data_IF_883080181053
#
_entry.id   IF_883080181053
#
_cell.length_a   1.000
_cell.length_b   1.000
_cell.length_c   1.000
_cell.angle_alpha   90.00
_cell.angle_beta   90.00
_cell.angle_gamma   90.00
#
_symmetry.space_group_name_H-M   'P 1'
#
loop_
_entity.id
_entity.type
_entity.pdbx_description
1 polymer ?
#
# COMPACT_ATOMS: atom_id res chain seq x y z
N UNK A 1 -12.48 3.92 -10.33
CA UNK A 1 -11.58 3.41 -9.00
C UNK A 1 -10.43 2.79 -9.42
N UNK A 2 -9.99 2.94 -10.83
CA UNK A 2 -8.69 2.52 -11.38
C UNK A 2 -7.35 3.36 -11.29
N UNK A 3 -7.96 4.77 -11.56
CA UNK A 3 -7.35 5.63 -11.12
C UNK A 3 -6.91 5.89 -9.11
N UNK A 4 -7.68 5.74 -8.41
CA UNK A 4 -7.29 5.60 -6.92
C UNK A 4 -6.47 4.19 -6.68
N UNK A 5 -6.71 3.08 -7.58
CA UNK A 5 -5.65 2.06 -7.43
C UNK A 5 -4.56 2.28 -7.35
N UNK A 6 -4.25 2.60 -8.40
CA UNK A 6 -2.94 3.15 -9.09
C UNK A 6 -2.01 3.91 -8.40
N UNK A 7 -2.82 5.26 -7.89
CA UNK A 7 -1.90 5.73 -7.05
C UNK A 7 -1.94 5.51 -5.45
N UNK A 8 -2.48 4.66 -5.10
CA UNK A 8 -2.62 4.11 -3.90
C UNK A 8 -1.38 3.09 -4.14
N UNK A 9 -1.29 2.33 -4.96
CA UNK A 9 -0.10 1.40 -5.56
C UNK A 9 1.27 2.47 -6.04
N UNK A 10 1.16 3.55 -5.99
CA UNK A 10 2.15 4.31 -6.59
C UNK A 10 2.71 5.03 -4.86
N UNK A 11 1.82 5.12 -4.17
CA UNK A 11 2.31 5.63 -3.05
C UNK A 11 2.65 4.34 -2.44
N UNK A 12 2.61 2.86 -2.06
CA UNK A 12 2.95 2.27 -1.06
C UNK A 12 4.40 1.93 -2.04
N UNK A 13 4.78 2.37 -3.54
CA UNK A 13 5.92 1.65 -3.69
C UNK A 13 7.28 2.52 -3.57
N UNK A 14 6.49 4.11 -3.17
CA UNK A 14 7.46 5.32 -2.90
C UNK A 14 8.02 5.13 -1.06
N UNK A 15 6.69 4.47 0.04
CA UNK A 15 6.91 4.57 0.66
C UNK A 15 7.82 2.76 0.93
N UNK A 16 8.11 2.24 0.06
CA UNK A 16 8.90 0.45 0.15
C UNK A 16 10.24 1.13 0.01
N UNK A 17 10.54 1.98 -0.94
CA UNK A 17 11.90 2.17 -1.80
C UNK A 17 12.82 2.30 -0.95
N UNK A 18 13.94 1.65 -0.95
CA UNK A 18 14.75 1.62 -0.54
C UNK A 18 15.02 0.36 0.79
N UNK A 19 14.11 -0.03 1.22
CA UNK A 19 13.80 -0.96 2.12
C UNK A 19 13.33 -2.60 1.63
N UNK A 20 12.44 -2.45 0.78
CA UNK A 20 12.00 -3.50 0.10
C UNK A 20 12.84 -3.38 -1.15
N UNK A 21 12.83 -5.19 -1.73
CA UNK A 21 12.93 -5.61 -3.24
C UNK A 21 11.64 -5.71 -3.09
N UNK A 22 11.46 -5.24 -4.59
CA UNK A 22 9.69 -5.42 -5.35
C UNK A 22 10.27 -6.39 -6.10
N UNK A 23 9.31 -7.88 -5.89
CA UNK A 23 9.02 -9.14 -7.21
C UNK A 23 8.20 -9.39 -7.15
N UNK A 24 7.53 -10.33 -8.05
CA UNK A 24 6.75 -10.55 -8.77
C UNK A 24 6.48 -11.93 -8.70
N UNK A 25 6.05 -12.84 -8.02
CA UNK A 25 5.81 -14.41 -8.19
C UNK A 25 4.75 -14.71 -9.03
N UNK A 26 4.72 -16.70 -9.99
CA UNK A 26 4.07 -16.38 -11.07
C UNK A 26 2.52 -16.80 -10.65
N UNK A 27 1.34 -16.88 -11.28
CA UNK A 27 -0.01 -16.57 -10.39
C UNK A 27 -0.52 -18.13 -10.28
N UNK A 28 0.50 -18.80 -11.02
CA UNK A 28 -0.04 -20.29 -11.11
C UNK A 28 1.02 -21.14 -10.69
N UNK A 29 0.97 -21.97 -9.81
CA UNK A 29 2.07 -22.84 -9.37
C UNK A 29 2.19 -24.14 -9.18
N UNK A 30 2.66 -24.97 -9.24
CA UNK A 30 2.66 -26.47 -8.74
C UNK A 30 1.99 -26.99 -7.49
N UNK A 31 1.01 -28.10 -7.45
CA UNK A 31 0.41 -28.47 -6.15
C UNK A 31 1.53 -28.77 -5.30
N UNK A 32 2.65 -28.95 -6.06
CA UNK A 32 3.50 -29.62 -4.74
C UNK A 32 4.23 -28.53 -3.83
N UNK A 33 4.30 -27.21 -4.48
CA UNK A 33 4.65 -26.28 -3.49
C UNK A 33 4.06 -25.94 -2.63
N UNK A 34 2.32 -26.24 -2.74
CA UNK A 34 1.64 -26.35 -1.55
C UNK A 34 1.23 -27.02 -0.58
N UNK A 35 1.91 -28.29 -1.62
CA UNK A 35 1.99 -29.39 -0.14
C UNK A 35 2.81 -29.08 0.87
N UNK A 36 4.01 -28.59 0.10
CA UNK A 36 5.54 -28.54 1.26
C UNK A 36 5.08 -27.71 2.39
N UNK A 37 4.23 -26.56 1.57
CA UNK A 37 3.94 -25.31 2.49
C UNK A 37 2.89 -25.81 3.61
N UNK A 38 1.86 -26.76 3.43
CA UNK A 38 0.77 -26.97 3.88
C UNK A 38 -0.73 -26.06 3.30
N UNK A 39 -0.03 -25.36 2.61
CA UNK A 39 -1.69 -25.24 2.59
C UNK A 39 -2.41 -26.17 1.59
N UNK A 40 -2.08 -26.73 0.89
CA UNK A 40 -2.81 -27.83 0.44
C UNK A 40 -3.73 -28.79 1.56
N UNK A 41 -3.24 -29.16 2.31
CA UNK A 41 -4.23 -29.72 3.43
C UNK A 41 -4.88 -28.95 4.34
N UNK A 42 -4.50 -27.09 4.66
CA UNK A 42 -4.94 -26.90 5.58
C UNK A 42 -5.91 -26.10 4.89
N UNK A 43 -5.76 -25.35 3.66
CA UNK A 43 -6.20 -24.50 3.14
C UNK A 43 -6.94 -24.87 1.91
N UNK A 44 -7.11 -25.68 1.67
CA UNK A 44 -7.36 -26.49 0.26
C UNK A 44 -8.77 -26.48 -0.05
N UNK A 45 -9.92 -25.93 0.66
CA UNK A 45 -11.02 -25.22 0.40
C UNK A 45 -11.08 -23.94 0.50
N UNK A 46 -10.35 -22.95 0.22
CA UNK A 46 -10.49 -21.83 -0.07
C UNK A 46 -9.31 -21.72 -1.41
N UNK A 47 -9.15 -23.00 -1.97
CA UNK A 47 -7.85 -22.61 -3.43
C UNK A 47 -8.96 -22.64 -4.73
N UNK A 48 -8.49 -22.23 -5.27
CA UNK A 48 -8.95 -22.62 -7.01
C UNK A 48 -7.59 -23.85 -7.36
N UNK A 49 -8.08 -24.70 -7.74
CA UNK A 49 -6.91 -25.84 -8.30
C UNK A 49 -7.28 -26.05 -9.71
N UNK A 50 -6.44 -26.13 -10.81
CA UNK A 50 -6.21 -26.15 -11.99
C UNK A 50 -5.65 -27.39 -12.37
N UNK A 51 -5.96 -28.53 -13.39
CA UNK A 51 -5.35 -29.51 -14.19
C UNK A 51 -4.99 -28.78 -15.50
N UNK A 52 -3.91 -29.68 -15.54
CA UNK A 52 -3.35 -29.37 -17.02
C UNK A 52 -4.31 -30.25 -18.22
N UNK A 53 -5.10 -29.62 -19.25
CA UNK A 53 -5.48 -30.42 -20.24
C UNK A 53 -5.10 -30.79 -21.38
N UNK A 54 -3.28 -30.73 -21.52
CA UNK A 54 -2.95 -31.22 -22.65
C UNK A 54 -3.25 -32.83 -22.82
N UNK A 55 -2.73 -33.29 -24.21
CA UNK A 55 -3.09 -34.39 -24.50
C UNK A 55 -1.72 -35.18 -23.90
N UNK A 56 -0.94 -34.56 -24.29
CA UNK A 56 0.70 -35.54 -24.34
C UNK A 56 1.05 -35.02 -22.94
N UNK A 57 0.01 -34.64 -22.15
CA UNK A 57 0.76 -34.91 -20.70
C UNK A 57 0.04 -36.41 -20.23
N UNK A 58 0.89 -37.34 -19.95
CA UNK A 58 1.10 -38.71 -19.31
C UNK A 58 0.54 -38.70 -18.19
N UNK A 59 0.89 -37.52 -17.01
CA UNK A 59 0.81 -37.36 -15.66
C UNK A 59 0.22 -36.01 -15.72
N UNK A 60 -1.73 -36.20 -15.49
CA UNK A 60 -2.10 -34.69 -15.19
C UNK A 60 -2.09 -34.59 -14.08
N UNK A 61 -1.12 -33.15 -14.09
CA UNK A 61 -0.31 -32.44 -13.54
C UNK A 61 -1.79 -31.41 -12.70
N UNK A 62 -1.61 -31.58 -11.04
CA UNK A 62 -2.42 -29.98 -10.58
C UNK A 62 -1.38 -29.22 -10.35
N UNK A 63 -2.07 -27.66 -10.37
CA UNK A 63 -1.93 -26.68 -10.23
C UNK A 63 -2.92 -25.67 -9.13
N UNK A 64 -2.68 -24.67 -8.61
CA UNK A 64 -3.52 -24.11 -7.51
C UNK A 64 -2.87 -22.62 -8.29
N UNK A 65 -4.35 -21.25 -8.75
CA UNK A 65 -4.19 -20.25 -8.48
C UNK A 65 -3.66 -19.58 -6.90
N UNK A 66 -2.60 -19.16 -6.90
CA UNK A 66 -1.67 -18.75 -5.73
C UNK A 66 -3.02 -18.29 -4.91
N UNK A 67 -3.35 -18.88 -3.24
CA UNK A 67 -4.17 -17.66 -2.46
C UNK A 67 -3.64 -16.93 -1.92
N UNK A 68 -1.95 -17.14 -1.80
CA UNK A 68 -1.05 -16.08 -0.88
C UNK A 68 0.18 -16.28 -1.69
N UNK A 69 0.80 -15.34 -1.10
CA UNK A 69 2.65 -14.99 -1.93
C UNK A 69 3.51 -15.83 -1.38
N UNK A 70 3.51 -16.24 0.03
CA UNK A 70 4.23 -16.43 1.10
C UNK A 70 5.61 -17.64 0.07
N UNK A 71 5.08 -18.95 -0.02
CA UNK A 71 5.84 -19.39 -0.63
C UNK A 71 6.35 -19.67 -2.13
N UNK A 72 5.84 -18.24 -2.62
CA UNK A 72 7.23 -18.12 -4.08
C UNK A 72 8.16 -16.87 -3.25
N UNK A 73 7.99 -16.53 -2.40
CA UNK A 73 8.78 -15.42 -1.28
C UNK A 73 9.87 -16.15 -1.01
N UNK A 74 9.30 -17.67 -0.66
CA UNK A 74 10.54 -18.27 0.09
C UNK A 74 11.46 -18.83 -0.97
N UNK A 75 10.95 -19.04 -2.30
CA UNK A 75 11.96 -19.83 -3.13
C UNK A 75 12.75 -18.79 -3.55
N UNK A 76 12.07 -17.62 -3.96
CA UNK A 76 13.60 -16.60 -4.19
C UNK A 76 14.20 -16.47 -3.17
N UNK A 77 14.27 -16.35 -1.78
CA UNK A 77 15.03 -16.12 -0.51
C UNK A 77 16.17 -17.28 -0.73
N UNK A 78 15.65 -18.61 -1.28
CA UNK A 78 16.44 -19.76 -1.57
C UNK A 78 17.55 -19.57 -2.33
N UNK A 79 17.26 -18.90 -3.86
CA UNK A 79 18.18 -18.45 -4.49
C UNK A 79 18.86 -18.24 -4.03
N UNK A 80 20.42 -18.73 -4.41
CA UNK A 80 21.70 -18.21 -3.69
C UNK A 80 22.26 -18.64 -2.33
N UNK A 81 23.17 -18.35 -1.75
CA UNK A 81 23.65 -18.51 -0.22
C UNK A 81 23.44 -17.56 0.58
N UNK A 82 22.77 -17.34 1.49
CA UNK A 82 22.47 -16.43 2.00
C UNK A 82 23.62 -16.19 3.42
N UNK A 83 24.20 -15.64 3.87
CA UNK A 83 24.72 -15.26 5.53
C UNK A 83 23.81 -14.37 6.21
N UNK A 84 24.00 -13.89 7.73
CA UNK A 84 23.48 -13.33 8.83
C UNK A 84 23.89 -11.96 8.45
N UNK A 85 24.75 -11.73 7.62
CA UNK A 85 25.03 -10.31 7.01
C UNK A 85 23.61 -9.71 5.92
N UNK A 86 23.60 -10.90 5.13
CA UNK A 86 22.37 -10.22 4.26
C UNK A 86 21.15 -10.16 4.70
N UNK A 87 21.13 -10.02 5.68
CA UNK A 87 19.50 -10.07 7.00
C UNK A 87 19.61 -8.54 7.61
N UNK A 88 18.62 -8.27 7.78
CA UNK A 88 17.16 -9.23 7.32
C UNK A 88 16.81 -8.79 5.82
N UNK A 89 16.64 -9.84 5.33
CA UNK A 89 16.09 -9.11 3.89
C UNK A 89 14.69 -9.19 3.40
N UNK A 90 13.88 -8.02 3.09
CA UNK A 90 12.92 -8.04 2.87
C UNK A 90 11.92 -7.50 1.25
N UNK A 91 11.19 -8.39 0.70
CA UNK A 91 10.96 -8.64 -0.45
C UNK A 91 9.22 -8.17 -0.61
N UNK A 92 8.81 -7.59 -0.97
CA UNK A 92 7.60 -6.89 -1.31
C UNK A 92 6.56 -7.01 -2.77
N UNK A 93 5.39 -7.20 -2.76
CA UNK A 93 4.81 -7.81 -3.71
C UNK A 93 3.54 -6.72 -3.82
N UNK A 94 2.75 -6.45 -5.25
CA UNK A 94 1.37 -6.37 -4.99
C UNK A 94 1.22 -7.43 -5.93
N UNK A 95 0.75 -8.34 -5.03
CA UNK A 95 0.69 -9.45 -6.08
C UNK A 95 -0.96 -10.09 -5.48
N UNK A 96 -1.30 -10.31 -6.63
CA UNK A 96 -2.95 -11.13 -7.06
C UNK A 96 -2.68 -11.89 -6.94
N UNK A 97 -3.88 -12.37 -5.66
CA UNK A 97 -3.80 -13.64 -4.94
C UNK A 97 -5.74 -14.19 -5.15
N UNK A 98 -6.07 -15.48 -5.09
CA UNK A 98 -7.30 -16.08 -5.55
C UNK A 98 -7.77 -16.71 -4.04
N UNK A 99 -8.81 -16.48 -3.43
CA UNK A 99 -9.68 -17.31 -2.60
C UNK A 99 -10.91 -17.90 -3.00
N UNK A 100 -11.12 -18.42 -2.93
CA UNK A 100 -12.56 -19.45 -3.28
C UNK A 100 -13.60 -18.92 -2.00
N UNK A 101 -13.95 -17.61 -1.84
CA UNK A 101 -14.81 -16.91 -0.75
C UNK A 101 -16.09 -17.94 -0.88
N UNK A 102 -17.04 -18.03 -0.28
CA UNK A 102 -18.28 -18.55 -0.11
C UNK A 102 -19.24 -17.27 -0.46
N UNK A 103 -20.11 -17.61 -1.67
CA UNK A 103 -21.30 -16.47 -2.52
C UNK A 103 -21.28 -15.78 -1.34
N UNK A 104 -22.41 -16.39 -0.18
CA UNK A 104 -22.70 -15.82 0.90
C UNK A 104 -21.92 -14.71 2.04
N UNK A 105 -20.57 -14.82 1.50
CA UNK A 105 -19.87 -13.81 2.06
C UNK A 105 -18.70 -12.80 1.44
N UNK A 106 -18.95 -12.93 -0.06
CA UNK A 106 -19.20 -11.55 -0.92
C UNK A 106 -19.31 -10.53 -0.61
N UNK A 107 -18.78 -9.41 -0.47
CA UNK A 107 -19.52 -7.87 -0.30
C UNK A 107 -18.46 -7.30 -0.83
N UNK A 108 -19.49 -6.61 -1.89
CA UNK A 108 -18.61 -5.68 -2.94
C UNK A 108 -17.35 -5.29 -3.05
N UNK A 109 -16.34 -4.11 -2.87
CA UNK A 109 -15.21 -4.13 -2.93
C UNK A 109 -13.91 -5.09 -1.72
N UNK A 110 -14.65 -5.72 -0.52
CA UNK A 110 -14.56 -5.99 0.47
C UNK A 110 -14.06 -6.98 0.22
N UNK A 111 -14.61 -7.40 0.04
CA UNK A 111 -14.58 -8.99 0.36
C UNK A 111 -15.01 -9.87 -1.32
N UNK A 112 -13.86 -10.06 -2.00
CA UNK A 112 -13.59 -10.56 -3.30
C UNK A 112 -12.91 -11.81 -3.53
N UNK A 113 -13.05 -12.67 -4.78
CA UNK A 113 -12.20 -14.04 -4.57
C UNK A 113 -10.89 -13.55 -5.31
N UNK A 114 -11.03 -12.41 -6.24
CA UNK A 114 -9.00 -12.25 -6.75
C UNK A 114 -9.18 -10.78 -6.10
N UNK A 115 -8.13 -10.27 -5.54
CA UNK A 115 -7.53 -9.17 -4.99
C UNK A 115 -6.24 -9.65 -5.30
N UNK A 116 -5.64 -7.92 -5.07
CA UNK A 116 -4.22 -7.44 -5.47
C UNK A 116 -3.74 -7.00 -3.63
N UNK A 117 -2.89 -7.59 -2.95
CA UNK A 117 -2.07 -7.28 -2.07
C UNK A 117 -0.87 -6.60 -1.65
N UNK A 118 -0.82 -5.49 -1.27
CA UNK A 118 0.21 -5.08 -0.61
C UNK A 118 1.11 -5.61 0.16
N UNK A 119 1.77 -7.10 0.01
CA UNK A 119 2.39 -8.33 0.87
C UNK A 119 3.66 -8.24 0.57
N UNK A 120 4.22 -8.87 1.84
CA UNK A 120 6.06 -8.40 1.89
C UNK A 120 6.18 -9.36 3.01
N UNK A 121 7.29 -9.98 2.82
CA UNK A 121 8.28 -10.66 3.46
C UNK A 121 9.35 -10.66 4.09
N UNK A 122 9.50 -10.65 5.48
CA UNK A 122 11.02 -9.69 5.69
C UNK A 122 11.58 -11.48 6.63
N UNK A 123 12.76 -11.88 5.96
CA UNK A 123 14.07 -12.90 6.45
C UNK A 123 14.74 -12.60 7.16
N UNK A 124 14.08 -12.34 8.96
CA UNK A 124 15.59 -12.42 9.83
C UNK A 124 16.09 -13.06 10.81
N UNK A 125 16.63 -12.73 11.24
CA UNK A 125 17.31 -13.48 12.23
C UNK A 125 16.39 -13.04 13.64
N UNK A 126 16.27 -14.20 14.61
CA UNK A 126 15.71 -14.27 15.82
C UNK A 126 15.64 -12.94 16.99
N UNK A 127 16.85 -13.05 16.59
CA UNK A 127 17.49 -11.28 17.25
C UNK A 127 16.97 -10.03 16.98
N UNK A 128 16.52 -9.79 15.49
CA UNK A 128 16.25 -8.53 14.64
C UNK A 128 14.80 -8.83 14.62
N UNK A 129 14.14 -9.64 15.18
CA UNK A 129 12.48 -9.87 14.90
C UNK A 129 11.68 -9.34 15.39
N UNK A 130 12.09 -8.66 16.87
CA UNK A 130 11.31 -7.58 17.44
C UNK A 130 11.39 -6.17 16.70
N UNK A 131 12.56 -5.69 16.19
CA UNK A 131 12.69 -4.19 15.85
C UNK A 131 12.40 -4.22 14.51
N UNK A 132 11.89 -5.40 13.40
CA UNK A 132 11.47 -5.52 12.31
C UNK A 132 9.73 -5.02 12.63
N UNK A 133 9.28 -6.04 13.36
CA UNK A 133 7.69 -5.86 13.77
C UNK A 133 7.40 -4.58 14.51
N UNK A 134 8.13 -4.06 14.93
CA UNK A 134 8.04 -2.32 15.51
C UNK A 134 8.25 -1.28 14.18
N UNK A 135 9.48 -1.54 13.28
CA UNK A 135 9.33 -1.02 12.40
C UNK A 135 8.36 -0.93 11.28
N UNK A 136 7.65 -2.02 10.94
CA UNK A 136 6.46 -2.68 10.24
C UNK A 136 5.28 -2.12 10.92
N UNK A 137 5.27 -1.73 12.47
CA UNK A 137 4.20 -0.87 12.92
C UNK A 137 4.23 0.44 12.85
N UNK A 138 5.16 0.99 12.85
CA UNK A 138 5.26 2.13 12.21
C UNK A 138 5.44 2.55 10.84
N UNK A 139 5.61 1.92 9.91
CA UNK A 139 5.45 2.19 8.77
C UNK A 139 3.81 2.14 8.57
N UNK A 140 2.70 0.81 9.11
CA UNK A 140 1.74 0.96 9.35
C UNK A 140 0.66 2.23 9.36
N UNK A 141 1.19 2.44 10.59
CA UNK A 141 0.47 3.90 11.48
C UNK A 141 1.21 5.17 10.33
N UNK A 142 2.09 5.34 10.30
CA UNK A 142 2.49 6.36 9.59
C UNK A 142 1.44 6.12 8.37
N UNK A 143 1.16 5.61 7.31
CA UNK A 143 0.51 4.85 6.02
C UNK A 143 -0.80 5.54 6.42
N UNK A 144 -1.60 4.93 7.78
CA UNK A 144 -3.07 5.10 8.07
C UNK A 144 -3.05 6.85 8.36
N UNK A 145 -1.87 7.36 8.92
CA UNK A 145 -2.50 8.83 8.89
C UNK A 145 -1.98 9.38 8.20
N UNK A 146 -1.60 9.26 6.89
CA UNK A 146 -1.56 9.89 5.03
C UNK A 146 -2.77 9.84 5.07
N UNK A 147 -3.59 9.09 5.12
CA UNK A 147 -4.97 8.79 4.95
C UNK A 147 -5.93 8.99 6.03
N UNK A 148 -5.84 10.02 6.80
CA UNK A 148 -6.52 10.36 7.94
C UNK A 148 -7.41 9.37 8.90
N UNK A 149 -6.89 8.40 9.23
CA UNK A 149 -7.18 7.48 9.87
C UNK A 149 -6.45 7.25 11.35
N UNK A 150 -7.21 8.04 12.60
CA UNK A 150 -6.65 8.59 13.63
C UNK A 150 -7.13 7.51 14.95
N UNK A 151 -7.92 6.72 15.11
CA UNK A 151 -8.25 5.85 15.66
C UNK A 151 -7.88 4.30 15.19
N UNK A 152 -7.07 3.27 15.47
CA UNK A 152 -6.40 2.64 15.12
C UNK A 152 -6.72 1.25 16.19
N UNK A 153 -7.14 0.31 16.59
CA UNK A 153 -7.19 -0.64 17.33
C UNK A 153 -5.83 -2.09 16.79
N UNK A 154 -5.24 -2.00 17.49
CA UNK A 154 -3.76 -3.25 17.35
C UNK A 154 -4.40 -4.37 18.03
N UNK A 155 -4.32 -5.41 17.69
CA UNK A 155 -5.08 -6.74 18.45
C UNK A 155 -3.52 -7.87 18.22
N UNK A 156 -3.24 -8.24 19.35
CA UNK A 156 -2.45 -9.50 19.38
C UNK A 156 -3.55 -10.73 19.32
N UNK A 157 -3.24 -11.44 17.99
CA UNK A 157 -3.98 -12.67 18.15
C UNK A 157 -2.97 -13.94 18.12
N UNK A 158 -3.75 -14.55 18.86
CA UNK A 158 -2.99 -15.49 20.08
C UNK A 158 -2.82 -17.00 19.02
N UNK A 159 -2.04 -18.33 19.62
CA UNK A 159 -2.83 -19.32 18.74
C UNK A 159 -3.82 -20.07 18.98
N UNK A 160 -4.25 -20.28 17.46
CA UNK A 160 -5.65 -21.68 17.54
C UNK A 160 -5.32 -22.88 17.47
N UNK A 161 -6.23 -23.21 18.04
CA UNK A 161 -6.60 -24.30 18.27
C UNK A 161 -5.88 -25.50 17.20
N UNK A 162 -6.35 -25.47 16.14
CA UNK A 162 -5.36 -25.99 15.16
C UNK A 162 -4.16 -25.64 14.60
N UNK A 163 -2.85 -26.01 15.04
CA UNK A 163 -2.24 -25.03 14.82
C UNK A 163 -0.74 -26.07 14.21
N UNK A 164 0.47 -25.48 13.32
CA UNK A 164 1.37 -26.26 13.30
C UNK A 164 2.75 -25.70 14.07
N UNK A 165 3.62 -26.39 14.41
CA UNK A 165 4.49 -26.01 15.15
C UNK A 165 4.56 -26.61 16.91
N UNK A 166 5.52 -26.66 17.42
CA UNK A 166 5.21 -27.56 18.74
C UNK A 166 4.97 -25.99 19.86
N UNK A 167 4.59 -26.53 21.28
CA UNK A 167 3.51 -25.63 22.33
C UNK A 167 4.91 -24.37 22.34
N UNK A 168 6.61 -24.84 22.67
CA UNK A 168 7.41 -24.00 23.07
C UNK A 168 7.91 -23.03 21.69
N UNK A 169 7.68 -23.62 20.89
CA UNK A 169 7.79 -22.13 19.38
C UNK A 169 6.56 -21.35 19.94
N UNK A 170 5.26 -21.68 20.13
CA UNK A 170 4.46 -21.05 19.93
C UNK A 170 4.41 -19.98 21.41
N UNK A 171 5.05 -20.31 22.44
CA UNK A 171 5.35 -19.40 23.79
C UNK A 171 6.17 -18.45 23.64
N UNK A 172 7.46 -18.96 22.74
CA UNK A 172 8.85 -18.16 22.83
C UNK A 172 7.30 -16.71 21.66
N UNK A 173 7.56 -17.59 20.57
CA UNK A 173 6.90 -16.29 19.41
C UNK A 173 6.14 -15.61 20.08
N UNK A 174 4.51 -15.78 20.90
CA UNK A 174 3.89 -15.18 21.70
C UNK A 174 4.69 -14.43 22.69
N UNK A 175 5.41 -14.40 23.57
CA UNK A 175 6.36 -13.65 24.42
C UNK A 175 6.79 -12.68 23.51
N UNK A 176 7.25 -13.16 22.67
CA UNK A 176 7.85 -11.77 21.38
C UNK A 176 6.80 -10.73 21.28
N UNK A 177 5.89 -11.58 20.48
CA UNK A 177 4.50 -10.28 20.07
C UNK A 177 3.92 -9.64 21.15
N UNK A 178 3.83 -10.05 22.62
CA UNK A 178 3.21 -9.75 23.70
C UNK A 178 4.64 -8.29 24.53
N UNK A 179 5.62 -8.18 24.13
CA UNK A 179 6.54 -7.51 24.57
C UNK A 179 6.89 -6.16 23.61
N UNK A 180 6.72 -6.66 21.88
CA UNK A 180 6.50 -5.90 21.09
C UNK A 180 5.66 -4.85 21.12
N UNK A 181 4.10 -5.40 21.44
CA UNK A 181 2.76 -5.15 21.77
C UNK A 181 2.73 -4.26 22.85
N UNK A 182 3.17 -4.17 24.34
CA UNK A 182 3.31 -3.42 25.25
C UNK A 182 4.86 -2.03 24.73
N UNK A 183 5.83 -1.88 23.89
CA UNK A 183 6.55 -0.93 23.16
C UNK A 183 5.20 -0.14 22.39
N UNK A 184 4.36 -0.87 21.29
CA UNK A 184 3.71 -0.29 21.26
C UNK A 184 2.62 0.90 21.64
N UNK A 185 2.23 0.36 22.64
CA UNK A 185 1.35 0.58 23.15
C UNK A 185 2.05 2.35 24.04
N UNK A 186 3.36 1.76 24.64
CA UNK A 186 4.07 2.61 25.60
C UNK A 186 4.53 3.79 24.65
N UNK A 187 5.15 3.96 23.36
CA UNK A 187 5.85 4.60 22.15
C UNK A 187 4.06 5.36 21.40
N UNK A 188 2.97 5.18 21.62
CA UNK A 188 1.72 5.47 21.18
C UNK A 188 1.27 6.68 22.04
N UNK A 189 1.65 6.77 23.36
CA UNK A 189 1.19 7.41 24.60
C UNK A 189 -0.61 7.95 23.97
N UNK A 190 -0.96 6.67 24.27
CA UNK A 190 -2.19 6.63 24.51
C UNK A 190 -3.30 6.71 23.12
N UNK A 191 -2.89 6.93 21.84
CA UNK A 191 -2.99 7.03 20.68
C UNK A 191 -3.82 5.76 19.97
N UNK A 192 -3.13 4.49 20.24
CA UNK A 192 -3.55 3.48 19.73
C UNK A 192 -4.22 2.55 20.93
N UNK A 193 -5.15 2.08 20.66
CA UNK A 193 -6.36 0.94 21.35
C UNK A 193 -5.20 -0.42 21.24
N UNK A 194 -4.86 -0.98 21.87
CA UNK A 194 -4.33 -2.78 22.03
C UNK A 194 -5.06 -3.62 22.79
N UNK A 195 -5.07 -4.55 22.53
CA UNK A 195 -6.48 -5.68 22.93
C UNK A 195 -5.63 -7.40 22.47
N UNK A 196 -5.66 -8.31 23.18
CA UNK A 196 -5.94 -9.60 22.93
C UNK A 196 -6.49 -10.03 22.60
N UNK A 197 -6.28 -10.98 21.19
CA UNK A 197 -7.83 -11.80 20.55
C UNK A 197 -7.22 -13.26 20.60
N UNK A 198 -7.47 -13.85 21.59
CA UNK A 198 -7.31 -15.48 21.88
C UNK A 198 -7.91 -16.35 21.13
N UNK A 199 -6.79 -17.32 20.21
CA UNK A 199 -7.66 -18.20 19.44
C UNK A 199 -7.77 -17.90 17.62
N UNK A 200 -7.26 -16.37 17.79
CA UNK A 200 -7.15 -16.25 16.13
C UNK A 200 -6.17 -15.89 15.32
N UNK A 201 -5.22 -16.58 15.79
CA UNK A 201 -3.10 -16.14 15.36
C UNK A 201 -3.93 -17.39 13.70
N UNK A 202 -2.90 -16.95 13.14
CA UNK A 202 -2.95 -18.04 12.14
C UNK A 202 -2.08 -19.60 12.15
N UNK A 203 -2.48 -20.09 11.23
CA UNK A 203 -2.21 -21.51 11.31
C UNK A 203 -0.63 -21.85 12.04
N UNK A 204 0.43 -21.19 11.56
CA UNK A 204 1.31 -21.05 11.42
C UNK A 204 2.23 -20.04 12.29
N UNK A 205 1.79 -19.24 13.12
CA UNK A 205 2.28 -18.28 14.10
C UNK A 205 1.16 -17.11 14.45
N UNK A 206 1.59 -16.20 15.69
CA UNK A 206 0.96 -15.32 16.47
C UNK A 206 1.03 -14.28 15.32
N UNK A 207 0.10 -13.49 15.55
CA UNK A 207 0.05 -11.94 14.41
C UNK A 207 -0.35 -10.81 15.27
N UNK A 208 -0.06 -9.60 14.52
CA UNK A 208 -1.15 -8.27 14.79
C UNK A 208 -1.96 -8.05 14.00
N UNK A 209 -3.06 -7.54 14.21
CA UNK A 209 -4.12 -7.17 13.53
C UNK A 209 -3.96 -5.68 13.07
N UNK A 210 -4.51 -5.11 12.45
CA UNK A 210 -4.76 -3.48 12.64
C UNK A 210 -6.06 -3.32 11.97
N UNK A 211 -6.64 -2.62 12.96
CA UNK A 211 -8.32 -2.64 12.12
C UNK A 211 -8.42 -1.28 12.50
N UNK A 212 -9.17 -0.86 11.15
CA UNK A 212 -9.70 0.35 10.13
C UNK A 212 -11.49 0.34 11.09
N UNK A 213 -11.76 1.39 11.52
CA UNK A 213 -13.09 1.44 11.75
C UNK A 213 -13.75 2.48 10.12
N UNK A 214 -14.85 1.83 9.49
CA UNK A 214 -15.33 2.31 8.46
C UNK A 214 -16.38 3.91 8.98
N UNK A 215 -16.99 4.32 7.81
CA UNK A 215 -17.89 5.25 8.49
C UNK A 215 -19.01 5.25 8.92
N UNK A 216 -19.57 3.57 8.79
CA UNK A 216 -20.98 3.81 9.85
C UNK A 216 -20.69 2.90 11.05
N UNK A 217 -18.88 2.38 11.28
CA UNK A 217 -18.71 1.88 12.61
C UNK A 217 -18.17 0.48 12.62
N UNK A 218 -18.12 -0.14 11.40
CA UNK A 218 -17.72 -1.21 11.26
C UNK A 218 -16.07 -1.31 10.97
N UNK A 219 -15.72 -2.36 11.71
CA UNK A 219 -14.61 -2.96 12.10
C UNK A 219 -13.86 -3.77 10.65
N UNK A 220 -12.60 -3.36 10.24
CA UNK A 220 -12.30 -3.80 8.89
C UNK A 220 -10.58 -3.88 9.75
N UNK A 221 -10.12 -5.49 9.27
CA UNK A 221 -8.61 -5.68 9.49
C UNK A 221 -8.14 -5.63 7.90
N UNK A 222 -7.52 -4.65 8.09
CA UNK A 222 -6.34 -4.60 6.96
C UNK A 222 -4.90 -4.26 7.18
N UNK A 223 -4.20 -3.82 7.93
CA UNK A 223 -2.80 -4.19 8.63
C UNK A 223 -2.46 -5.75 8.79
N UNK A 224 -1.59 -6.28 8.69
CA UNK A 224 -0.92 -7.69 9.80
C UNK A 224 0.58 -7.31 9.38
N UNK A 225 0.78 -8.23 11.29
CA UNK A 225 2.03 -8.53 10.67
C UNK A 225 1.96 -9.79 11.79
N UNK A 226 2.65 -11.02 11.05
CA UNK A 226 2.91 -12.43 11.34
C UNK A 226 4.26 -12.83 11.45
N UNK A 227 3.83 -13.46 12.35
CA UNK A 227 5.27 -14.33 12.85
C UNK A 227 5.83 -15.82 12.47
N UNK A 228 6.04 -16.12 11.63
CA UNK A 228 6.21 -17.43 11.11
C UNK A 228 7.85 -17.81 11.37
N UNK A 229 7.52 -19.17 12.12
CA UNK A 229 8.94 -20.03 12.12
C UNK A 229 8.79 -21.15 11.93
N UNK A 230 8.05 -21.28 11.22
CA UNK A 230 7.51 -22.65 10.35
C UNK A 230 8.07 -23.17 8.66
N UNK A 231 7.27 -21.99 8.27
CA UNK A 231 7.39 -21.87 6.63
C UNK A 231 8.90 -21.92 6.01
N UNK A 232 9.87 -21.43 6.30
CA UNK A 232 11.22 -21.48 6.16
C UNK A 232 11.87 -22.90 6.65
N UNK A 233 11.85 -23.32 7.24
CA UNK A 233 11.97 -24.54 7.85
C UNK A 233 11.33 -25.59 6.90
N UNK A 234 9.96 -25.85 6.63
CA UNK A 234 9.68 -26.67 5.52
C UNK A 234 9.87 -26.67 4.32
N UNK A 235 9.93 -25.53 4.12
CA UNK A 235 11.31 -25.45 2.62
C UNK A 235 12.55 -25.90 2.74
N UNK A 236 13.22 -25.85 4.05
CA UNK A 236 14.92 -25.99 3.84
C UNK A 236 15.17 -24.88 3.54
N UNK A 237 14.62 -23.51 3.95
CA UNK A 237 15.28 -22.22 3.28
C UNK A 237 16.29 -22.27 5.01
N UNK A 238 17.52 -21.72 4.85
CA UNK A 238 18.36 -21.63 5.75
C UNK A 238 19.44 -20.32 4.93
N UNK A 239 20.08 -19.66 5.76
CA UNK A 239 21.62 -18.60 6.20
C UNK A 239 22.94 -19.54 6.77
N UNK A 240 24.18 -19.18 6.64
CA UNK A 240 25.05 -19.23 7.25
C UNK A 240 24.99 -17.90 8.19
N UNK A 241 25.06 -18.56 9.85
CA UNK A 241 25.13 -17.60 11.02
C UNK A 241 26.40 -17.17 11.51
N UNK A 242 26.74 -16.19 12.17
CA UNK A 242 28.04 -16.07 12.54
C UNK A 242 28.96 -17.39 12.54
N UNK A 243 28.74 -18.02 13.45
CA UNK A 243 28.92 -19.47 13.94
C UNK A 243 29.76 -20.38 12.56
N UNK A 244 28.98 -20.13 11.70
CA UNK A 244 29.06 -21.22 10.64
C UNK A 244 28.41 -22.02 10.16
N UNK A 245 27.12 -22.16 11.39
CA UNK A 245 26.18 -22.96 11.06
C UNK A 245 24.79 -22.31 10.07
N UNK A 246 24.39 -23.69 9.73
CA UNK A 246 23.09 -23.35 9.05
C UNK A 246 21.69 -22.92 9.77
N UNK A 247 21.58 -22.32 10.07
CA UNK A 247 20.02 -21.66 10.39
C UNK A 247 18.58 -21.61 9.68
N UNK A 248 17.12 -21.64 9.67
CA UNK A 248 16.33 -21.46 9.31
C UNK A 248 15.97 -19.82 9.96
N UNK A 249 16.05 -18.85 9.18
CA UNK A 249 15.38 -17.67 8.95
C UNK A 249 14.00 -17.56 10.00
N UNK A 250 13.85 -16.40 10.85
CA UNK A 250 12.58 -15.96 10.69
C UNK A 250 12.01 -15.26 9.44
N UNK A 251 10.27 -15.61 9.49
CA UNK A 251 9.78 -14.74 8.18
C UNK A 251 8.34 -14.12 9.13
N UNK A 252 8.65 -12.88 8.90
CA UNK A 252 7.53 -11.94 9.24
C UNK A 252 6.61 -11.77 8.13
N UNK A 253 5.62 -12.53 7.52
CA UNK A 253 4.73 -11.70 6.57
C UNK A 253 3.65 -10.26 7.17
N UNK A 254 3.61 -9.42 6.52
CA UNK A 254 3.52 -8.17 6.56
C UNK A 254 2.54 -7.71 5.47
N UNK A 255 1.13 -6.98 5.54
CA UNK A 255 0.12 -6.63 4.77
C UNK A 255 0.04 -4.75 5.24
N UNK A 256 -0.11 -4.12 4.74
CA UNK A 256 0.02 -2.46 5.42
C UNK A 256 -1.60 -2.02 4.90
N UNK A 257 -1.87 -1.79 3.84
CA UNK A 257 -3.56 -2.20 3.39
C UNK A 257 -4.01 -2.87 2.99
N UNK A 258 -3.80 -4.10 3.04
CA UNK A 258 -3.91 -5.60 2.93
C UNK A 258 -4.52 -6.18 1.56
N UNK A 259 -6.10 -5.90 1.68
CA UNK A 259 -6.29 -5.81 0.02
C UNK A 259 -6.82 -4.66 -0.36
N UNK A 260 -5.83 -4.27 -2.02
CA UNK A 260 -6.14 -2.95 -2.14
C UNK A 260 -7.70 -2.72 -2.54
N UNK A 261 -8.64 -3.61 -2.89
CA UNK A 261 -9.69 -3.66 -3.42
C UNK A 261 -10.15 -3.00 -1.75
N UNK A 262 -10.31 -4.00 -0.96
CA UNK A 262 -10.84 -3.41 0.75
C UNK A 262 -10.00 -2.23 0.58
N UNK A 263 -8.86 -1.59 1.04
CA UNK A 263 -8.35 -0.34 1.26
C UNK A 263 -9.18 0.50 0.35
N UNK A 264 -9.27 0.52 -0.96
CA UNK A 264 -9.92 1.58 -1.65
C UNK A 264 -11.53 1.31 -1.31
N UNK A 265 -12.34 0.58 -1.05
CA UNK A 265 -13.87 0.84 -0.46
C UNK A 265 -13.42 1.50 0.68
N UNK A 266 -12.87 0.97 1.60
CA UNK A 266 -12.98 1.58 3.02
C UNK A 266 -12.65 3.43 3.09
N UNK A 267 -11.76 3.74 1.53
CA UNK A 267 -11.15 4.68 1.63
C UNK A 267 -12.42 5.90 1.00
N UNK A 268 -13.15 5.25 0.13
CA UNK A 268 -14.66 5.78 -0.17
C UNK A 268 -15.65 5.75 0.68
N UNK A 269 -15.95 4.93 1.66
CA UNK A 269 -16.33 5.53 2.32
C UNK A 269 -15.96 6.45 3.49
N UNK A 270 -14.68 6.38 4.06
CA UNK A 270 -14.21 7.12 4.78
C UNK A 270 -14.36 8.96 4.32
N UNK A 271 -13.71 8.78 3.31
CA UNK A 271 -13.71 10.12 2.38
C UNK A 271 -15.80 10.50 2.26
N UNK A 272 -16.41 9.98 1.84
CA UNK A 272 -17.62 10.03 1.28
C UNK A 272 -17.89 9.95 -0.08
N UNK A 273 -16.46 10.23 -0.24
CA UNK A 273 -16.59 10.12 -1.97
C UNK A 273 -15.93 11.81 -2.14
N UNK A 274 -15.06 12.19 -1.14
CA UNK A 274 -14.66 13.69 -1.17
C UNK A 274 -13.22 13.48 -0.82
N UNK A 275 -12.62 13.03 -1.91
CA UNK A 275 -10.89 12.11 -1.73
C UNK A 275 -10.08 13.79 -2.02
N UNK A 276 -9.08 13.73 -1.26
CA UNK A 276 -8.02 14.51 -0.96
C UNK A 276 -7.52 14.98 -2.66
N UNK A 277 -7.17 16.14 -2.73
CA UNK A 277 -6.63 16.00 -4.30
C UNK A 277 -5.79 15.06 -5.03
N UNK A 278 -4.71 15.02 -3.82
CA UNK A 278 -3.39 14.12 -4.40
C UNK A 278 -3.91 12.56 -5.19
N UNK A 279 -5.13 12.36 -4.27
CA UNK A 279 -6.01 10.55 -4.54
C UNK A 279 -7.18 11.12 -5.23
N UNK A 280 -7.75 11.84 -5.69
CA UNK A 280 -9.01 11.73 -6.54
C UNK A 280 -9.09 11.93 -7.82
N UNK A 281 -9.39 11.14 -8.44
CA UNK A 281 -9.50 10.41 -9.48
C UNK A 281 -9.53 11.45 -10.87
N UNK A 282 -10.59 12.13 -10.63
CA UNK A 282 -10.50 13.89 -11.32
C UNK A 282 -10.31 15.07 -10.22
N UNK A 283 -9.15 15.61 -10.42
CA UNK A 283 -8.56 16.30 -9.44
C UNK A 283 -9.36 18.33 -10.06
N UNK A 284 -9.40 18.30 -11.01
CA UNK A 284 -9.70 19.66 -11.52
C UNK A 284 -11.00 19.86 -12.90
N UNK A 285 -11.97 20.10 -12.77
CA UNK A 285 -12.91 20.16 -13.81
C UNK A 285 -12.94 21.82 -14.12
N UNK A 286 -12.64 22.19 -15.79
CA UNK A 286 -12.34 22.93 -16.69
C UNK A 286 -13.86 23.34 -17.30
N UNK A 287 -15.16 24.64 -16.56
CA UNK A 287 -16.12 24.38 -17.27
C UNK A 287 -16.39 25.70 -17.66
N UNK A 288 -17.12 25.91 -18.93
CA UNK A 288 -16.80 27.07 -19.68
C UNK A 288 -18.45 27.35 -19.43
N UNK A 289 -18.91 28.91 -19.44
CA UNK A 289 -20.06 29.82 -18.82
C UNK A 289 -20.67 29.76 -20.20
N UNK A 290 -19.76 30.11 -21.26
CA UNK A 290 -20.56 30.39 -23.13
C UNK A 290 -19.09 30.10 -23.56
N UNK A 291 -19.41 29.59 -24.64
CA UNK A 291 -18.49 29.05 -25.70
C UNK A 291 -17.66 30.22 -26.48
N UNK A 292 -17.75 31.71 -25.68
CA UNK A 292 -16.56 32.84 -26.22
C UNK A 292 -15.33 32.12 -25.62
N UNK A 293 -15.80 31.22 -24.17
CA UNK A 293 -14.07 31.21 -23.41
C UNK A 293 -13.58 29.80 -23.72
N UNK A 294 -13.99 29.29 -24.58
CA UNK A 294 -13.42 27.24 -25.41
C UNK A 294 -12.67 27.63 -25.62
N UNK A 295 -11.81 28.72 -26.29
CA UNK A 295 -10.30 28.53 -26.88
C UNK A 295 -9.38 28.83 -25.32
N UNK A 296 -9.49 29.96 -24.45
CA UNK A 296 -9.28 29.91 -23.13
C UNK A 296 -9.43 28.42 -22.33
N UNK A 297 -10.35 28.17 -22.30
CA UNK A 297 -10.60 26.88 -21.14
C UNK A 297 -9.82 25.92 -21.95
N UNK A 298 -9.18 25.98 -23.00
CA UNK A 298 -8.53 24.56 -23.53
C UNK A 298 -7.05 24.51 -23.49
N UNK A 299 -6.85 25.97 -23.33
CA UNK A 299 -5.33 26.73 -22.74
C UNK A 299 -4.96 25.77 -21.34
N UNK A 300 -6.44 26.62 -20.49
CA UNK A 300 -5.79 26.50 -19.35
C UNK A 300 -5.81 24.72 -18.79
N UNK A 301 -6.85 23.75 -19.63
CA UNK A 301 -7.03 22.50 -19.71
C UNK A 301 -5.24 21.74 -20.24
N UNK A 302 -4.71 22.48 -21.00
CA UNK A 302 -3.71 21.52 -21.13
C UNK A 302 -1.95 22.07 -20.22
N UNK A 303 -2.40 23.57 -19.95
CA UNK A 303 -1.51 23.90 -18.79
C UNK A 303 -1.73 23.25 -17.73
N UNK A 304 -2.80 22.92 -16.89
CA UNK A 304 -2.62 21.75 -15.81
C UNK A 304 -2.36 20.58 -15.99
N UNK A 305 -2.59 20.06 -17.13
CA UNK A 305 -1.87 18.59 -17.87
C UNK A 305 -0.64 18.51 -17.45
N UNK A 306 -0.23 19.27 -18.46
CA UNK A 306 1.37 19.34 -18.58
C UNK A 306 1.92 19.82 -16.78
N UNK A 307 1.01 19.93 -16.62
CA UNK A 307 1.40 20.22 -15.10
C UNK A 307 1.15 19.18 -14.20
N UNK A 308 0.79 17.84 -14.76
CA UNK A 308 0.51 16.77 -14.21
C UNK A 308 -0.73 16.41 -13.34
N UNK A 309 -1.60 17.57 -13.28
CA UNK A 309 -2.67 17.44 -12.64
C UNK A 309 -3.98 16.69 -13.66
N UNK A 310 -4.78 15.90 -13.02
CA UNK A 310 -5.81 15.19 -13.87
C UNK A 310 -7.16 15.75 -14.10
N UNK A 311 -7.00 16.85 -15.35
CA UNK A 311 -8.26 17.56 -15.60
C UNK A 311 -9.38 17.04 -16.32
N UNK A 312 -10.23 17.00 -16.35
CA UNK A 312 -11.88 16.87 -17.24
C UNK A 312 -12.16 18.37 -17.79
N UNK A 313 -12.42 18.34 -19.40
CA UNK A 313 -13.15 19.44 -19.75
C UNK A 313 -15.13 18.88 -19.73
N UNK A 314 -15.13 20.25 -19.08
CA UNK A 314 -16.70 20.41 -19.55
C UNK A 314 -17.10 22.17 -20.45
N UNK A 315 -17.26 21.95 -21.72
CA UNK A 315 -17.22 22.74 -22.72
C UNK A 315 -18.92 22.44 -23.38
N UNK A 316 -19.64 21.83 -22.74
CA UNK A 316 -21.05 21.42 -23.23
C UNK A 316 -21.94 22.55 -23.23
N UNK A 317 -22.75 23.25 -23.83
CA UNK A 317 -23.24 24.28 -23.87
C UNK A 317 -24.60 24.37 -22.91
N UNK A 318 -24.66 23.99 -21.91
CA UNK A 318 -25.05 24.20 -20.90
C UNK A 318 -25.05 25.09 -19.51
N UNK A 319 -26.12 24.96 -18.93
CA UNK A 319 -25.95 26.58 -17.84
C UNK A 319 -25.16 26.22 -16.57
N UNK A 320 -23.83 26.46 -16.25
CA UNK A 320 -22.83 27.22 -16.01
C UNK A 320 -23.41 26.18 -14.40
N UNK A 321 -24.38 26.29 -13.92
CA UNK A 321 -24.95 25.55 -12.01
C UNK A 321 -25.75 24.43 -12.70
N UNK A 322 -26.32 23.81 -13.84
CA UNK A 322 -26.06 22.79 -14.00
C UNK A 322 -25.01 21.77 -14.15
N UNK A 323 -23.84 22.21 -14.49
CA UNK A 323 -22.50 21.74 -14.99
C UNK A 323 -22.06 21.52 -13.47
N UNK A 324 -22.02 22.82 -12.11
CA UNK A 324 -21.67 22.77 -11.15
C UNK A 324 -22.06 21.61 -10.55
N UNK A 325 -23.90 21.76 -10.40
CA UNK A 325 -24.19 20.42 -9.62
C UNK A 325 -23.82 19.14 -10.30
N UNK A 326 -23.88 18.80 -11.62
CA UNK A 326 -23.17 17.55 -12.11
C UNK A 326 -21.59 16.92 -11.56
N UNK A 327 -21.17 18.02 -11.78
CA UNK A 327 -20.32 17.73 -10.78
C UNK A 327 -19.76 17.91 -9.74
N UNK A 328 -20.49 18.49 -8.82
CA UNK A 328 -20.47 18.47 -7.32
C UNK A 328 -20.88 16.92 -7.02
N UNK A 329 -22.22 16.41 -7.79
CA UNK A 329 -22.46 15.37 -7.63
C UNK A 329 -21.53 13.96 -7.77
N UNK A 330 -20.97 14.35 -8.88
CA UNK A 330 -19.63 13.66 -9.18
C UNK A 330 -18.83 13.68 -8.20
N UNK A 331 -18.43 14.50 -6.99
CA UNK A 331 -17.52 15.05 -5.88
C UNK A 331 -16.32 15.27 -6.59
N UNK A 332 -16.43 15.80 -7.49
CA UNK A 332 -14.73 16.87 -7.83
C UNK A 332 -14.31 17.77 -6.92
N UNK A 333 -12.88 17.42 -7.02
CA UNK A 333 -12.68 18.63 -5.26
C UNK A 333 -12.98 20.06 -6.05
N UNK A 334 -12.46 19.90 -7.26
CA UNK A 334 -12.40 21.40 -7.64
C UNK A 334 -12.95 21.62 -9.20
N UNK A 335 -13.85 22.78 -9.66
CA UNK A 335 -14.34 23.15 -10.93
C UNK A 335 -13.88 24.58 -10.87
N UNK A 336 -13.10 24.88 -12.22
CA UNK A 336 -12.61 26.47 -12.27
C UNK A 336 -14.07 26.65 -13.63
N UNK A 337 -14.77 27.94 -13.16
CA UNK A 337 -15.53 28.34 -14.36
C UNK A 337 -15.18 29.59 -14.99
N UNK A 338 -15.23 29.47 -15.95
CA UNK A 338 -14.62 30.19 -17.42
C UNK A 338 -15.41 30.91 -18.31
N UNK A 339 -15.47 32.55 -18.13
CA UNK A 339 -15.66 33.43 -19.10
C UNK A 339 -15.33 34.08 -19.66
N UNK A 340 -16.01 34.97 -19.76
CA UNK A 340 -15.50 36.65 -21.33
C UNK A 340 -14.62 36.98 -20.33
N UNK A 341 -14.52 36.91 -19.17
CA UNK A 341 -13.92 37.96 -18.40
C UNK A 341 -13.00 37.44 -18.16
N UNK A 342 -13.02 35.96 -17.11
CA UNK A 342 -11.99 35.02 -16.86
C UNK A 342 -10.60 34.97 -17.98
N UNK A 343 -11.34 35.14 -19.08
CA UNK A 343 -10.32 34.55 -20.45
C UNK A 343 -9.33 36.08 -21.04
N UNK A 344 -10.13 36.91 -21.00
CA UNK A 344 -9.83 38.58 -21.14
C UNK A 344 -8.68 38.63 -19.90
N UNK A 345 -8.60 38.29 -18.73
CA UNK A 345 -7.73 39.17 -17.75
C UNK A 345 -6.89 37.74 -17.07
N UNK A 346 -7.03 36.46 -17.90
CA UNK A 346 -6.10 35.72 -17.76
C UNK A 346 -6.21 34.62 -16.56
N UNK A 347 -7.26 34.93 -15.60
CA UNK A 347 -7.35 34.59 -14.54
C UNK A 347 -8.12 33.00 -14.56
N UNK A 348 -8.59 32.34 -13.82
CA UNK A 348 -9.46 31.23 -13.05
C UNK A 348 -10.27 31.36 -11.90
N UNK A 349 -11.57 31.44 -12.13
CA UNK A 349 -13.10 31.21 -10.96
C UNK A 349 -12.88 29.71 -10.48
N UNK A 350 -12.57 30.02 -9.03
CA UNK A 350 -12.54 28.50 -8.66
C UNK A 350 -13.15 28.52 -7.47
N UNK A 351 -13.97 27.02 -8.13
CA UNK A 351 -15.40 26.55 -6.97
C UNK A 351 -14.31 25.24 -6.31
N UNK A 352 -14.84 24.53 -4.83
CA UNK A 352 -14.69 23.98 -4.24
C UNK A 352 -15.95 22.71 -3.94
N UNK A 353 -15.43 21.87 -3.85
CA UNK A 353 -16.62 21.02 -3.45
C UNK A 353 -17.13 21.08 -1.97
N UNK A 354 -18.34 21.69 -1.88
CA UNK A 354 -18.93 21.78 -0.42
C UNK A 354 -18.86 23.55 -0.47
N UNK A 355 -18.48 24.05 -1.27
CA UNK A 355 -18.13 25.19 -0.85
C UNK A 355 -19.32 26.27 -1.61
N UNK A 356 -19.73 27.32 -0.98
CA UNK A 356 -20.90 28.08 -2.18
C UNK A 356 -19.67 28.93 -2.47
N UNK A 357 -18.75 29.54 -1.69
CA UNK A 357 -17.32 30.29 -1.97
C UNK A 357 -16.90 30.58 -3.10
N UNK A 358 -16.94 31.40 -4.43
CA UNK A 358 -16.27 31.45 -5.63
C UNK A 358 -14.55 33.00 -5.11
N UNK A 359 -12.95 31.92 -5.71
CA UNK A 359 -12.27 32.70 -5.30
C UNK A 359 -11.64 33.05 -7.00
N UNK A 360 -11.43 33.97 -7.53
CA UNK A 360 -10.66 33.96 -8.91
C UNK A 360 -8.80 34.13 -8.44
N UNK A 361 -8.09 33.92 -8.96
CA UNK A 361 -6.57 33.87 -9.28
C UNK A 361 -6.49 34.04 -10.33
N UNK A 362 -5.09 34.65 -10.73
CA UNK A 362 -4.40 34.03 -11.95
C UNK A 362 -3.86 32.62 -12.42
N UNK A 363 -3.98 32.07 -13.61
CA UNK A 363 -3.58 30.62 -13.73
C UNK A 363 -2.56 30.21 -13.29
N UNK A 364 -1.18 30.93 -12.97
CA UNK A 364 0.15 30.84 -12.08
C UNK A 364 -0.35 30.66 -11.27
N UNK A 365 -1.50 31.39 -10.54
CA UNK A 365 -0.82 30.68 -8.85
C UNK A 365 -2.28 29.65 -8.69
N UNK A 366 -3.10 29.77 -9.46
CA UNK A 366 -3.96 28.56 -8.90
C UNK A 366 -3.34 27.32 -9.74
N UNK A 367 -2.26 27.08 -10.54
CA UNK A 367 -1.73 25.82 -10.59
C UNK A 367 -0.65 25.65 -9.72
N UNK A 368 0.53 26.92 -9.21
CA UNK A 368 0.90 26.77 -8.14
C UNK A 368 0.04 25.44 -6.62
N UNK A 369 -1.07 26.62 -6.44
CA UNK A 369 -2.01 26.07 -5.27
C UNK A 369 -2.18 24.69 -5.08
N UNK A 370 -2.66 24.03 -6.71
CA UNK A 370 -3.26 22.94 -6.90
C UNK A 370 -1.79 21.90 -7.07
N UNK A 371 -1.09 22.40 -7.47
CA UNK A 371 0.03 21.16 -7.35
C UNK A 371 0.87 21.19 -6.28
N UNK A 372 0.35 22.01 -5.13
CA UNK A 372 1.05 21.86 -3.57
C UNK A 372 0.22 20.80 -3.01
N UNK A 373 -1.50 21.36 -3.18
CA UNK A 373 -2.82 20.23 -2.92
C UNK A 373 -2.42 19.04 -2.98
N UNK A 374 -2.00 18.60 -4.74
CA UNK A 374 -1.82 17.26 -5.46
C UNK A 374 -1.19 16.98 -4.76
N UNK A 375 0.27 17.38 -4.33
CA UNK A 375 1.39 16.38 -3.93
C UNK A 375 0.90 15.74 -2.83
N UNK A 376 1.45 14.22 -2.99
CA UNK A 376 0.83 13.15 -1.70
C UNK A 376 1.51 13.57 -0.57
N UNK A 377 1.24 13.03 0.86
CA UNK A 377 1.35 13.63 1.69
C UNK A 377 3.06 12.60 2.24
N UNK A 378 3.78 11.75 1.45
CA UNK A 378 4.76 11.29 1.71
C UNK A 378 5.78 11.84 0.82
N UNK A 379 4.98 12.50 -0.27
CA UNK A 379 6.12 13.39 -1.26
C UNK A 379 6.42 15.16 -0.35
N UNK A 380 5.35 15.51 0.05
CA UNK A 380 5.52 16.59 1.19
C UNK A 380 6.90 16.05 2.28
N UNK A 381 6.65 15.24 3.07
CA UNK A 381 7.23 15.48 4.06
C UNK A 381 8.91 15.13 3.16
N UNK A 382 8.84 14.24 2.04
CA UNK A 382 10.37 14.18 1.38
C UNK A 382 11.04 15.81 1.11
N UNK A 383 9.94 16.88 0.25
CA UNK A 383 10.56 18.37 0.02
C UNK A 383 10.67 18.42 1.38
N UNK A 384 10.07 18.57 2.34
CA UNK A 384 10.63 19.26 4.18
C UNK A 384 11.41 18.75 4.29
N UNK A 385 12.27 17.80 3.82
CA UNK A 385 13.41 17.49 4.55
C UNK A 385 14.50 17.76 3.90
N UNK A 386 14.58 17.73 2.43
CA UNK A 386 15.44 18.09 1.67
C UNK A 386 15.59 19.68 1.93
N UNK A 387 14.74 20.41 2.08
CA UNK A 387 14.79 22.34 2.28
C UNK A 387 15.53 22.22 3.94
N UNK A 388 15.79 21.42 5.12
CA UNK A 388 16.52 20.96 5.74
C UNK A 388 17.67 20.50 5.98
N UNK A 389 18.21 20.14 4.66
CA UNK A 389 19.16 20.06 4.61
C UNK A 389 20.28 20.80 4.30
N UNK A 390 21.26 21.38 4.63
CA UNK A 390 22.16 22.66 4.37
C UNK A 390 23.15 21.98 2.53
N UNK A 391 22.51 22.82 1.69
CA UNK A 391 23.46 22.31 0.42
C UNK A 391 24.67 22.66 0.81
N UNK A 392 25.62 21.79 1.31
CA UNK A 392 27.16 22.21 1.39
C UNK A 392 27.67 22.26 -0.20
N UNK A 393 27.64 23.74 -0.52
CA UNK A 393 28.67 24.14 -1.76
C UNK A 393 30.46 23.85 -1.26
N UNK A 394 30.31 22.70 -1.03
CA UNK A 394 31.91 22.31 -1.42
C UNK A 394 32.60 22.38 -2.85
N UNK A 395 32.88 23.92 -3.01
CA UNK A 395 33.77 24.23 -3.94
C UNK A 395 34.63 23.41 -3.67
N UNK A 396 35.10 22.22 -4.48
CA UNK A 396 36.45 21.72 -5.14
C UNK A 396 37.49 22.54 -5.59
N UNK A 397 38.01 23.52 -4.73
CA UNK A 397 39.16 24.37 -4.71
C UNK A 397 40.06 23.42 -6.10
N UNK A 398 40.38 23.57 -6.97
CA UNK A 398 41.31 22.55 -8.03
C UNK A 398 43.16 22.59 -7.60
N UNK A 399 43.19 21.44 -6.70
CA UNK A 399 44.63 21.28 -6.91
C UNK A 399 45.44 21.43 -8.72
N UNK A 400 45.67 22.86 -8.70
CA UNK A 400 47.10 22.19 -9.36
C UNK A 400 48.09 20.89 -9.52
N UNK A 401 48.16 20.41 -10.27
CA UNK A 401 49.38 19.39 -10.08
C UNK A 401 50.23 20.09 -11.38
N UNK A 402 51.42 20.44 -10.68
CA UNK A 402 52.60 21.25 -11.42
C UNK A 402 53.26 19.40 -12.00
N UNK A 403 53.58 19.35 -12.92
CA UNK A 403 54.16 18.68 -13.73
C UNK A 403 55.61 19.04 -13.60
N UNK A 404 56.32 18.43 -12.79
CA UNK A 404 57.82 18.42 -12.84
C UNK A 404 58.54 16.89 -13.86
N UNK A 405 58.74 16.98 -15.12
CA UNK A 405 60.04 15.86 -15.42
C UNK A 405 61.25 16.15 -15.22
N UNK A 406 61.84 15.70 -15.08
CA UNK A 406 62.89 15.11 -16.76
C UNK A 406 62.58 13.80 -16.96
#
# INVERSE_FOLDING_TARGET
GWTIFQELIAYMRRRLRGDYAEVNAPQILDKALWETSGHWGWYRENMFAAQSAGEEAEDKRWFALKPMNCPGHVQIFKHGLKSYRDLPLRMAEFGIVHRYEPSGAMHGLMRVRGFTQDDAHVFCTEDQLADECLKINDLILSTYADFGFDQIVVKLSTRPEKRVGSDALWDHAEAVMTRVLAQIEEQSAGRIKTAVNPGEGAFYGPKFEYVLRDAIGRDWQCGTTQVDFNLPERFGAFYIDADGARKPPVMVHRAICGSMERFTGILIEHFAGHFPLWLAPIQVVVATITGEADAYARDVIRTLERAGLRVEADLRNEKINYKVREHSLAKVPVLLALGKREAEERTVSIRRLGSQQTRTLPLSDAVAAFLEEATAPDLRRAQAVAETVPTSDTVLDGHHVEQNAP
#
